data_IF_733797304453
#
_entry.id   IF_733797304453
#
_cell.length_a   1.000
_cell.length_b   1.000
_cell.length_c   1.000
_cell.angle_alpha   90.00
_cell.angle_beta   90.00
_cell.angle_gamma   90.00
#
_symmetry.space_group_name_H-M   'P 1'
#
loop_
_entity.id
_entity.type
_entity.pdbx_description
1 polymer ?
#
# COMPACT_ATOMS: atom_id res chain seq x y z
N UNK A 1 7.42 33.12 -63.27
CA UNK A 1 6.79 33.96 -61.74
C UNK A 1 6.56 32.68 -60.81
N UNK A 2 6.26 31.70 -60.91
CA UNK A 2 5.97 30.92 -60.06
C UNK A 2 7.22 30.58 -59.55
N UNK A 3 8.13 30.06 -60.00
CA UNK A 3 9.66 29.33 -59.56
C UNK A 3 10.43 30.30 -58.73
N UNK A 4 10.45 31.35 -59.26
CA UNK A 4 11.13 32.36 -57.92
C UNK A 4 10.64 32.54 -56.69
N UNK A 5 9.39 32.51 -56.52
CA UNK A 5 8.36 32.19 -55.26
C UNK A 5 8.65 31.25 -54.39
N UNK A 6 9.27 30.43 -55.16
CA UNK A 6 9.62 28.58 -54.32
C UNK A 6 10.53 28.54 -53.70
N UNK A 7 12.11 29.22 -54.45
CA UNK A 7 13.20 29.14 -54.40
C UNK A 7 13.35 30.24 -52.98
N UNK A 8 12.46 31.15 -52.52
CA UNK A 8 12.76 32.31 -51.60
C UNK A 8 11.85 31.43 -50.51
N UNK A 9 11.14 30.99 -50.50
CA UNK A 9 10.35 29.56 -49.42
C UNK A 9 11.34 29.16 -48.58
N UNK A 10 11.71 27.94 -49.97
CA UNK A 10 12.72 26.72 -49.29
C UNK A 10 14.14 27.97 -48.92
N UNK A 11 14.34 29.16 -48.82
CA UNK A 11 15.89 29.57 -47.91
C UNK A 11 14.97 30.35 -46.73
N UNK A 12 13.56 30.60 -46.40
CA UNK A 12 13.42 31.17 -45.47
C UNK A 12 13.10 30.18 -44.22
N UNK A 13 12.53 28.77 -44.77
CA UNK A 13 12.11 27.73 -43.79
C UNK A 13 13.57 27.53 -43.12
N UNK A 14 14.63 27.56 -43.14
CA UNK A 14 16.19 26.70 -42.50
C UNK A 14 16.11 28.40 -41.29
N UNK A 15 15.70 29.25 -41.65
CA UNK A 15 16.33 30.50 -41.39
C UNK A 15 15.09 30.93 -40.29
N UNK A 16 13.82 30.52 -40.36
CA UNK A 16 12.69 30.68 -39.46
C UNK A 16 12.79 29.49 -38.30
N UNK A 17 13.32 28.47 -39.27
CA UNK A 17 13.54 27.02 -37.87
C UNK A 17 15.02 27.50 -36.86
N UNK A 18 15.99 28.17 -37.63
CA UNK A 18 17.19 28.95 -36.91
C UNK A 18 16.64 29.97 -35.78
N UNK A 19 15.69 30.71 -35.87
CA UNK A 19 14.92 31.84 -35.57
C UNK A 19 14.46 30.51 -34.13
N UNK A 20 13.46 30.00 -34.52
CA UNK A 20 12.65 29.10 -33.39
C UNK A 20 13.36 28.64 -32.21
N UNK A 21 14.76 27.96 -32.77
CA UNK A 21 16.02 27.07 -32.08
C UNK A 21 16.41 28.30 -31.31
N UNK A 22 16.80 29.66 -31.81
CA UNK A 22 17.68 30.43 -30.68
C UNK A 22 16.60 31.21 -29.80
N UNK A 23 15.37 31.25 -30.09
CA UNK A 23 14.17 31.73 -29.17
C UNK A 23 13.92 30.35 -28.09
N UNK A 24 14.09 30.00 -28.78
CA UNK A 24 13.81 28.18 -27.81
C UNK A 24 15.14 28.24 -26.60
N UNK A 25 16.20 28.73 -27.03
CA UNK A 25 17.71 28.86 -26.39
C UNK A 25 17.44 29.76 -25.53
N UNK A 26 16.77 31.11 -25.62
CA UNK A 26 17.32 32.21 -25.10
C UNK A 26 15.93 32.22 -23.94
N UNK A 27 14.98 31.41 -23.99
CA UNK A 27 14.13 31.12 -23.22
C UNK A 27 14.55 30.33 -22.01
N UNK A 28 15.04 29.17 -22.52
CA UNK A 28 15.67 28.03 -21.52
C UNK A 28 17.16 29.06 -20.89
N UNK A 29 17.64 29.49 -21.13
CA UNK A 29 18.85 30.82 -20.71
C UNK A 29 17.47 31.43 -19.64
N UNK A 30 16.47 32.30 -19.48
CA UNK A 30 16.10 32.21 -18.84
C UNK A 30 15.23 31.96 -17.49
N UNK A 31 14.56 30.98 -18.09
CA UNK A 31 14.21 29.76 -16.76
C UNK A 31 15.26 29.34 -16.20
N UNK A 32 16.74 29.19 -16.93
CA UNK A 32 17.46 28.87 -15.69
C UNK A 32 17.64 29.92 -14.51
N UNK A 33 17.88 31.31 -14.72
CA UNK A 33 18.40 32.46 -14.17
C UNK A 33 17.06 32.53 -13.11
N UNK A 34 15.94 32.21 -13.59
CA UNK A 34 14.90 32.46 -12.73
C UNK A 34 15.07 31.20 -11.32
N UNK A 35 15.47 29.76 -11.97
CA UNK A 35 15.24 29.07 -11.25
C UNK A 35 16.54 28.85 -10.19
N UNK A 36 18.04 29.65 -11.05
CA UNK A 36 18.70 29.57 -9.86
C UNK A 36 18.49 30.58 -8.98
N UNK A 37 17.92 31.82 -8.96
CA UNK A 37 17.47 33.10 -7.98
C UNK A 37 16.58 31.97 -7.17
N UNK A 38 15.78 31.50 -7.58
CA UNK A 38 14.27 30.35 -6.88
C UNK A 38 15.37 29.63 -6.30
N UNK A 39 16.13 28.83 -6.34
CA UNK A 39 16.74 28.30 -5.93
C UNK A 39 17.74 28.45 -4.24
N UNK A 40 18.45 29.80 -5.04
CA UNK A 40 18.69 30.94 -3.64
C UNK A 40 18.35 30.67 -2.51
N UNK A 41 16.77 31.16 -3.48
CA UNK A 41 15.98 31.38 -2.15
C UNK A 41 15.67 30.41 -1.45
N UNK A 42 15.50 29.30 -1.59
CA UNK A 42 15.10 28.20 -0.65
C UNK A 42 16.08 27.94 -0.17
N UNK A 43 17.25 28.01 -0.10
CA UNK A 43 18.53 27.75 0.58
C UNK A 43 19.06 29.03 1.74
N UNK A 44 18.47 30.29 1.16
CA UNK A 44 18.29 31.49 2.75
C UNK A 44 16.87 31.69 3.15
N UNK A 45 16.44 30.27 2.99
CA UNK A 45 15.14 30.25 4.37
C UNK A 45 13.37 30.95 3.59
N UNK A 46 13.52 32.21 2.65
CA UNK A 46 12.63 33.03 1.58
C UNK A 46 11.36 31.47 1.13
N UNK A 47 11.52 30.12 2.10
CA UNK A 47 11.33 29.62 1.12
C UNK A 47 9.18 29.40 0.50
N UNK A 48 8.58 29.93 1.20
CA UNK A 48 7.18 30.47 0.54
C UNK A 48 7.06 31.28 -0.74
N UNK A 49 8.13 31.98 -0.24
CA UNK A 49 7.64 33.23 -1.83
C UNK A 49 8.75 32.90 -2.87
N UNK A 50 9.83 32.16 -2.68
CA UNK A 50 10.61 31.12 -3.67
C UNK A 50 9.51 30.00 -4.44
N UNK A 51 8.92 29.25 -3.30
CA UNK A 51 7.82 28.59 -4.16
C UNK A 51 6.48 28.93 -4.83
N UNK A 52 5.76 30.33 -4.42
CA UNK A 52 5.09 30.67 -5.07
C UNK A 52 5.11 31.06 -6.44
N UNK A 53 6.83 31.65 -6.60
CA UNK A 53 7.37 32.15 -7.86
C UNK A 53 7.25 30.82 -9.04
N UNK A 54 7.65 29.60 -8.12
CA UNK A 54 7.73 28.43 -9.25
C UNK A 54 6.42 28.10 -9.15
N UNK A 55 5.39 28.13 -8.68
CA UNK A 55 3.45 27.85 -8.73
C UNK A 55 3.07 28.85 -10.27
N UNK A 56 3.28 30.43 -9.77
CA UNK A 56 3.03 31.26 -10.78
C UNK A 56 3.75 30.67 -12.36
N UNK A 57 5.12 30.46 -12.42
CA UNK A 57 5.67 29.94 -13.65
C UNK A 57 4.93 28.60 -14.35
N UNK A 58 4.20 27.96 -13.34
CA UNK A 58 3.95 26.39 -13.99
C UNK A 58 2.95 26.92 -14.80
N UNK A 59 1.91 28.03 -14.86
CA UNK A 59 1.09 27.60 -15.76
C UNK A 59 1.68 27.79 -17.63
N UNK A 60 3.21 28.08 -17.68
CA UNK A 60 3.97 27.48 -18.85
C UNK A 60 3.91 25.96 -19.06
N UNK A 61 4.01 25.51 -20.04
CA UNK A 61 3.91 24.30 -20.48
C UNK A 61 5.77 24.38 -21.08
N UNK A 62 5.89 24.81 -21.07
CA UNK A 62 7.37 24.82 -21.78
C UNK A 62 8.27 25.31 -21.19
N UNK A 63 7.92 25.23 -19.69
CA UNK A 63 8.77 25.72 -18.50
C UNK A 63 8.18 24.48 -17.37
N UNK A 64 6.92 23.53 -17.65
CA UNK A 64 7.01 22.58 -16.67
C UNK A 64 7.80 21.38 -17.98
N UNK A 65 7.84 21.34 -19.03
CA UNK A 65 9.62 20.74 -19.55
C UNK A 65 10.49 20.90 -19.30
N UNK A 66 11.12 22.35 -19.26
CA UNK A 66 12.03 22.18 -18.75
C UNK A 66 12.33 22.19 -17.24
N UNK A 67 11.01 21.61 -15.99
CA UNK A 67 11.31 21.74 -14.87
C UNK A 67 11.84 19.93 -14.89
N UNK A 68 10.99 19.22 -16.14
CA UNK A 68 11.20 17.57 -16.44
C UNK A 68 12.80 17.37 -16.18
N UNK A 69 13.35 17.74 -17.55
CA UNK A 69 14.64 17.64 -17.94
C UNK A 69 15.72 18.46 -17.63
N UNK A 70 15.56 19.19 -16.54
CA UNK A 70 16.84 20.31 -16.03
C UNK A 70 16.82 19.36 -14.45
N UNK A 71 17.74 19.96 -13.79
CA UNK A 71 18.53 19.56 -12.63
C UNK A 71 17.92 20.22 -11.32
N UNK A 72 16.89 20.92 -11.49
CA UNK A 72 16.46 22.43 -10.23
C UNK A 72 15.59 21.73 -9.80
N UNK A 73 14.02 20.79 -10.45
CA UNK A 73 13.14 20.12 -9.30
C UNK A 73 13.78 19.41 -8.79
N UNK A 74 15.09 18.85 -9.28
CA UNK A 74 15.94 17.56 -8.34
C UNK A 74 16.38 18.64 -6.83
N UNK A 75 17.31 19.46 -6.99
CA UNK A 75 18.12 20.51 -6.37
C UNK A 75 17.14 21.17 -5.29
N UNK A 76 16.18 21.82 -5.68
CA UNK A 76 14.58 22.07 -4.85
C UNK A 76 14.30 21.02 -4.10
N UNK A 77 14.26 19.98 -4.53
CA UNK A 77 13.66 18.73 -3.41
C UNK A 77 14.46 18.49 -2.47
N UNK A 78 15.68 18.87 -2.79
CA UNK A 78 16.99 17.84 -1.71
C UNK A 78 17.40 19.07 -1.09
N UNK A 79 16.98 20.47 -1.27
CA UNK A 79 17.37 21.63 -0.74
C UNK A 79 16.19 21.53 0.58
N UNK A 80 15.18 21.21 -0.04
CA UNK A 80 13.60 21.16 0.75
C UNK A 80 13.55 19.97 2.09
N UNK A 81 13.85 18.40 1.26
CA UNK A 81 14.72 17.83 2.13
C UNK A 81 15.67 17.91 3.17
N UNK A 82 16.18 18.75 3.59
CA UNK A 82 17.00 18.99 4.47
C UNK A 82 16.44 20.11 5.46
N UNK A 83 15.52 21.09 4.74
CA UNK A 83 14.92 22.17 5.96
C UNK A 83 13.87 21.58 6.76
N UNK A 84 13.43 22.52 7.60
CA UNK A 84 11.93 22.10 8.22
C UNK A 84 11.01 23.20 8.10
N UNK A 85 9.88 22.38 6.79
CA UNK A 85 9.40 23.10 5.75
C UNK A 85 8.27 23.06 6.22
N UNK A 86 7.51 24.41 6.23
CA UNK A 86 5.80 24.76 6.59
C UNK A 86 4.91 23.86 6.19
N UNK A 87 3.48 23.74 6.51
CA UNK A 87 2.49 22.90 5.10
C UNK A 87 1.95 23.21 4.54
N UNK A 88 2.18 24.29 4.37
CA UNK A 88 1.90 25.60 3.55
C UNK A 88 3.27 24.85 2.17
N UNK A 89 3.87 25.13 2.53
CA UNK A 89 5.13 24.90 1.80
C UNK A 89 4.81 23.15 1.00
N UNK A 90 4.91 22.24 1.89
CA UNK A 90 4.92 21.11 1.55
C UNK A 90 3.52 20.68 0.47
N UNK A 91 2.28 21.92 0.96
CA UNK A 91 1.37 21.45 -0.07
C UNK A 91 2.05 22.28 -1.48
N UNK A 92 2.13 23.60 -1.20
CA UNK A 92 2.88 23.84 -2.83
C UNK A 92 3.93 23.09 -3.68
N UNK A 93 4.63 22.47 -3.02
CA UNK A 93 5.34 21.21 -3.77
C UNK A 93 4.75 20.33 -4.13
N UNK A 94 3.68 19.90 -3.43
CA UNK A 94 2.65 18.99 -4.29
C UNK A 94 2.03 19.39 -5.20
N UNK A 95 1.62 20.64 -5.24
CA UNK A 95 1.15 21.42 -6.50
C UNK A 95 2.31 21.26 -7.58
N UNK A 96 3.11 21.78 -7.35
CA UNK A 96 4.10 21.61 -8.52
C UNK A 96 4.91 20.11 -8.83
N UNK A 97 4.87 19.41 -8.49
CA UNK A 97 4.66 17.80 -9.19
C UNK A 97 3.71 17.55 -9.53
N UNK A 98 2.42 17.84 -9.24
CA UNK A 98 1.21 17.56 -9.51
C UNK A 98 0.94 18.69 -10.95
N UNK A 99 1.56 19.55 -10.92
CA UNK A 99 1.13 20.34 -11.95
C UNK A 99 2.56 20.36 -13.43
N UNK A 100 3.87 19.81 -12.89
CA UNK A 100 4.71 19.17 -13.39
C UNK A 100 4.47 17.73 -14.10
N UNK A 101 4.22 17.25 -13.23
CA UNK A 101 4.07 15.41 -13.82
C UNK A 101 2.55 15.30 -14.86
N UNK A 102 2.51 14.69 -16.31
CA UNK A 102 1.11 14.66 -16.42
C UNK A 102 1.18 13.26 -16.22
N UNK A 103 -0.07 13.31 -15.43
CA UNK A 103 -1.04 11.83 -14.96
C UNK A 103 -1.15 10.60 -15.84
N UNK A 104 -1.29 11.17 -16.89
CA UNK A 104 -1.52 10.43 -18.26
C UNK A 104 -0.52 10.04 -19.06
N UNK A 105 0.67 10.60 -18.85
CA UNK A 105 1.82 10.03 -19.41
C UNK A 105 3.02 8.90 -18.57
N UNK A 106 3.30 8.13 -18.62
CA UNK A 106 4.15 6.83 -17.96
C UNK A 106 5.80 7.57 -17.85
N UNK A 107 6.22 7.73 -19.24
CA UNK A 107 7.91 8.55 -19.20
C UNK A 107 7.56 10.23 -17.33
N UNK A 108 6.59 10.42 -17.67
CA UNK A 108 6.47 11.97 -16.46
C UNK A 108 6.39 11.07 -15.14
N UNK A 109 6.04 9.91 -15.17
CA UNK A 109 5.66 9.27 -13.82
C UNK A 109 7.21 8.31 -13.34
N UNK A 110 7.42 8.14 -14.46
CA UNK A 110 9.27 7.70 -14.24
C UNK A 110 10.38 8.54 -13.14
N UNK A 111 10.15 9.83 -13.97
CA UNK A 111 10.66 11.00 -13.51
C UNK A 111 10.13 11.33 -11.98
N UNK A 112 8.77 11.70 -11.65
CA UNK A 112 8.35 11.63 -10.79
C UNK A 112 9.05 10.69 -9.50
N UNK A 113 8.78 9.25 -9.71
CA UNK A 113 9.36 8.48 -8.74
C UNK A 113 10.78 8.73 -8.93
N UNK A 114 11.43 9.18 -9.35
CA UNK A 114 13.38 9.68 -9.21
C UNK A 114 13.11 10.50 -8.38
N UNK A 115 12.46 11.56 -8.31
CA UNK A 115 12.29 12.80 -7.48
C UNK A 115 11.75 12.25 -6.08
N UNK A 116 10.58 11.37 -6.12
CA UNK A 116 10.25 11.01 -4.87
C UNK A 116 11.46 10.23 -3.95
N UNK A 117 12.35 9.27 -4.87
CA UNK A 117 13.92 8.49 -4.18
C UNK A 117 14.48 9.47 -3.70
N UNK A 118 14.77 10.61 -4.28
CA UNK A 118 15.85 11.68 -3.64
C UNK A 118 15.37 12.10 -2.30
N UNK A 119 13.58 12.26 -2.20
CA UNK A 119 12.97 12.78 -1.10
C UNK A 119 13.87 11.36 0.09
N UNK A 120 13.47 10.38 -0.54
CA UNK A 120 13.12 8.68 0.49
C UNK A 120 15.51 8.87 0.34
N UNK A 121 15.73 8.93 -0.07
CA UNK A 121 17.17 8.41 0.22
C UNK A 121 17.31 10.02 1.08
N UNK A 122 17.43 10.86 0.87
CA UNK A 122 17.70 12.08 2.37
C UNK A 122 17.21 11.21 3.85
N UNK A 123 15.73 10.40 3.56
CA UNK A 123 15.24 10.65 4.61
C UNK A 123 15.96 9.14 5.26
N UNK A 124 17.05 8.03 4.42
CA UNK A 124 17.60 7.12 4.81
C UNK A 124 19.32 7.38 5.48
N UNK A 125 19.73 8.46 4.75
CA UNK A 125 20.90 8.90 5.15
C UNK A 125 21.20 9.78 6.46
N UNK A 126 20.18 10.36 7.22
CA UNK A 126 19.76 10.70 8.69
C UNK A 126 20.38 9.30 9.61
N UNK A 127 20.55 8.21 8.97
CA UNK A 127 20.57 7.38 9.68
C UNK A 127 21.54 7.09 10.79
N UNK A 128 20.49 6.71 12.04
CA UNK A 128 20.75 6.07 13.18
C UNK A 128 19.91 5.76 14.54
N UNK A 129 18.62 6.54 14.25
CA UNK A 129 17.48 6.72 14.69
C UNK A 129 16.48 6.72 14.48
N UNK A 130 15.93 5.44 13.50
CA UNK A 130 14.53 5.81 13.09
C UNK A 130 13.32 5.03 14.53
N UNK A 131 13.47 5.43 15.43
CA UNK A 131 12.93 5.74 16.30
C UNK A 131 12.41 7.66 16.97
N UNK A 132 11.31 7.19 15.97
CA UNK A 132 10.16 8.77 16.56
C UNK A 132 10.41 9.92 16.08
N UNK A 133 10.82 10.37 14.77
CA UNK A 133 11.24 11.83 15.02
C UNK A 133 9.98 12.32 14.27
N UNK A 134 9.01 13.39 14.27
CA UNK A 134 8.20 13.91 14.18
C UNK A 134 7.88 14.38 12.82
N UNK A 135 9.43 14.14 12.43
CA UNK A 135 10.17 15.03 11.01
C UNK A 135 9.78 14.35 9.91
N UNK A 136 10.22 12.90 9.76
CA UNK A 136 9.53 11.66 9.02
C UNK A 136 8.33 11.56 8.09
N UNK A 137 7.13 11.88 9.27
CA UNK A 137 6.22 11.45 9.27
C UNK A 137 5.17 12.66 8.26
N UNK A 138 5.46 13.61 8.18
CA UNK A 138 4.82 14.44 7.75
C UNK A 138 5.53 14.09 6.53
N UNK A 139 7.07 14.07 5.89
CA UNK A 139 7.08 13.87 4.47
C UNK A 139 6.81 12.47 3.98
N UNK A 140 6.78 11.81 4.54
CA UNK A 140 6.07 9.83 4.17
C UNK A 140 4.59 10.71 4.18
N UNK A 141 3.90 11.01 4.76
CA UNK A 141 2.50 11.64 4.41
C UNK A 141 2.51 12.14 3.47
N UNK A 142 2.93 13.56 2.81
CA UNK A 142 2.82 14.03 1.32
C UNK A 142 3.25 13.08 0.47
N UNK A 143 4.31 12.26 0.35
CA UNK A 143 4.87 11.03 -0.44
C UNK A 143 3.02 9.98 -0.74
N UNK A 144 2.80 9.42 0.20
CA UNK A 144 1.89 8.79 -0.17
C UNK A 144 0.10 9.79 -0.55
N UNK A 145 0.29 10.88 -0.42
CA UNK A 145 -0.98 11.71 -0.91
C UNK A 145 -0.43 12.09 -2.08
N UNK A 146 0.77 11.99 -2.55
CA UNK A 146 1.30 12.26 -4.28
C UNK A 146 1.02 10.71 -5.21
N UNK A 147 1.49 9.89 -4.57
CA UNK A 147 1.19 8.49 -5.31
C UNK A 147 -0.73 8.66 -4.54
N UNK A 148 -1.45 8.71 -3.65
CA UNK A 148 -2.42 8.57 -4.09
C UNK A 148 -3.26 8.96 -5.06
N UNK A 149 -3.00 10.02 -5.16
CA UNK A 149 -3.61 10.80 -6.78
C UNK A 149 -3.40 10.39 -8.49
N UNK A 150 -2.41 9.45 -8.10
CA UNK A 150 -2.41 8.67 -9.44
C UNK A 150 -3.47 7.45 -9.03
N UNK A 151 -4.48 7.74 -10.58
CA UNK A 151 -5.28 6.41 -9.88
C UNK A 151 -4.72 5.21 -10.60
N UNK A 152 -5.02 4.22 -9.08
CA UNK A 152 -4.68 2.46 -8.55
C UNK A 152 -4.65 2.41 -10.18
N UNK A 153 -5.65 2.03 -11.10
CA UNK A 153 -5.39 0.97 -12.00
C UNK A 153 -4.35 1.66 -13.13
N UNK A 154 -3.72 2.33 -12.75
CA UNK A 154 -2.61 2.80 -13.61
C UNK A 154 -1.02 1.90 -13.11
N UNK A 155 -1.22 1.64 -11.92
CA UNK A 155 0.06 1.17 -11.22
C UNK A 155 0.82 -0.29 -11.73
N UNK A 156 -0.31 -1.38 -12.38
CA UNK A 156 0.28 -2.24 -13.40
C UNK A 156 0.65 -1.72 -14.76
N UNK A 157 0.94 -0.77 -14.91
CA UNK A 157 1.34 -0.18 -16.27
C UNK A 157 2.95 0.51 -15.78
N UNK A 158 2.72 0.73 -14.62
CA UNK A 158 4.50 1.44 -14.15
C UNK A 158 4.89 0.59 -13.09
N UNK A 159 4.37 -0.72 -13.07
CA UNK A 159 5.19 -1.52 -12.16
C UNK A 159 6.94 -2.09 -12.20
N UNK A 160 6.87 -1.96 -13.42
CA UNK A 160 8.18 -2.52 -13.87
C UNK A 160 9.49 -1.68 -13.32
N UNK A 161 8.90 -0.22 -12.77
CA UNK A 161 9.76 1.12 -12.69
C UNK A 161 10.63 0.50 -11.54
N UNK A 162 11.52 0.33 -11.54
CA UNK A 162 12.85 -0.14 -10.37
C UNK A 162 12.37 1.16 -9.16
N UNK A 163 12.69 2.42 -9.51
CA UNK A 163 12.13 3.49 -7.86
C UNK A 163 10.68 3.36 -7.88
N UNK A 164 9.61 3.01 -8.51
CA UNK A 164 8.45 2.56 -7.88
C UNK A 164 8.60 1.17 -6.39
N UNK A 165 9.22 0.05 -7.49
CA UNK A 165 9.77 -0.96 -6.08
C UNK A 165 10.46 -0.40 -5.01
N UNK A 166 11.43 0.35 -5.30
CA UNK A 166 12.01 1.04 -3.98
C UNK A 166 11.20 1.91 -3.26
N UNK A 167 10.07 2.44 -3.71
CA UNK A 167 8.86 3.31 -2.83
C UNK A 167 8.57 2.67 -2.55
N UNK A 168 8.03 1.77 -2.45
CA UNK A 168 7.31 0.56 -1.74
C UNK A 168 7.56 0.23 -1.26
N UNK A 169 9.10 -0.63 -1.02
CA UNK A 169 9.65 -1.42 0.19
C UNK A 169 10.20 -0.74 0.97
N UNK A 170 10.24 0.78 0.76
CA UNK A 170 10.72 1.95 1.74
C UNK A 170 9.34 2.23 2.81
N UNK A 171 8.37 2.17 1.67
CA UNK A 171 6.91 2.33 2.65
C UNK A 171 6.37 1.48 3.53
N UNK A 172 6.92 0.20 2.92
CA UNK A 172 6.62 -1.05 3.83
C UNK A 172 7.68 -0.87 5.35
N UNK A 173 9.05 -0.68 4.94
CA UNK A 173 10.01 -0.27 6.15
C UNK A 173 9.03 1.07 7.15
N UNK A 174 8.69 1.73 6.79
CA UNK A 174 8.12 3.02 7.44
C UNK A 174 6.59 2.96 8.10
N UNK A 175 6.31 1.73 7.74
CA UNK A 175 4.32 1.80 8.06
C UNK A 175 5.20 0.40 9.24
N UNK A 176 5.50 -0.56 8.90
CA UNK A 176 6.14 -1.21 9.88
C UNK A 176 6.73 -0.53 11.29
N UNK A 177 7.35 0.54 11.09
CA UNK A 177 7.97 1.38 12.58
C UNK A 177 6.65 1.89 13.28
N UNK A 178 5.53 2.04 12.88
CA UNK A 178 4.39 2.74 13.32
C UNK A 178 4.57 4.18 12.17
N UNK A 179 5.37 5.00 11.71
CA UNK A 179 5.46 6.14 11.41
C UNK A 179 4.34 6.33 10.71
N UNK A 180 3.53 5.92 10.23
CA UNK A 180 2.09 6.21 9.28
C UNK A 180 1.06 5.16 9.09
N UNK A 181 0.14 5.86 9.19
CA UNK A 181 -1.30 4.93 9.12
C UNK A 181 -2.01 5.27 7.91
N UNK A 182 -1.27 4.40 6.60
CA UNK A 182 -1.96 4.49 5.55
C UNK A 182 -1.82 2.93 4.70
N UNK A 183 -2.33 1.74 5.63
CA UNK A 183 -2.31 0.48 5.30
C UNK A 183 -3.29 0.29 3.86
N UNK A 184 -4.89 1.07 3.81
CA UNK A 184 -5.39 1.31 2.86
C UNK A 184 -4.87 1.12 1.26
N UNK A 185 -3.85 2.20 1.18
CA UNK A 185 -3.30 2.60 0.26
C UNK A 185 -2.45 1.48 -0.03
N UNK A 186 -1.28 1.20 0.96
CA UNK A 186 -0.71 0.17 0.36
C UNK A 186 -1.24 -1.37 0.03
N UNK A 187 -2.65 -1.15 0.65
CA UNK A 187 -3.21 -2.56 0.41
C UNK A 187 -3.86 -2.80 -1.27
N UNK A 188 -4.41 -1.24 -1.46
CA UNK A 188 -5.04 -1.09 -2.85
C UNK A 188 -4.16 -1.43 -3.97
N UNK A 189 -2.49 -0.54 -3.62
CA UNK A 189 -1.34 -0.84 -4.80
C UNK A 189 -1.00 -2.41 -4.49
N UNK A 190 -1.03 -3.56 -3.17
CA UNK A 190 -0.56 -4.91 -3.77
C UNK A 190 -1.30 -5.78 -4.48
N UNK A 191 -2.89 -5.13 -3.92
CA UNK A 191 -4.12 -6.20 -4.85
C UNK A 191 -3.80 -5.70 -6.52
N UNK A 192 -3.64 -4.33 -7.24
CA UNK A 192 -3.36 -4.28 -7.95
C UNK A 192 -2.01 -4.54 -9.03
N UNK A 193 -0.97 -4.75 -8.43
CA UNK A 193 0.48 -4.71 -8.24
C UNK A 193 0.86 -6.24 -8.02
N UNK A 194 0.61 -7.69 -8.74
CA UNK A 194 1.01 -8.61 -7.72
C UNK A 194 2.70 -8.76 -7.82
N UNK A 195 3.25 -8.10 -8.62
CA UNK A 195 4.75 -8.17 -8.67
C UNK A 195 5.57 -7.91 -7.77
N UNK A 196 4.33 -6.51 -7.06
CA UNK A 196 5.06 -6.55 -5.58
C UNK A 196 5.58 -7.25 -4.62
N UNK A 197 6.62 -7.08 -4.09
CA UNK A 197 6.51 -7.69 -2.89
C UNK A 197 6.22 -7.92 -1.64
N UNK A 198 6.17 -8.54 -0.76
CA UNK A 198 6.41 -7.82 0.55
C UNK A 198 8.03 -8.46 1.33
N UNK A 199 8.31 -7.78 1.82
CA UNK A 199 9.76 -7.74 2.16
C UNK A 199 9.28 -8.53 3.50
N UNK A 200 10.32 -10.07 3.95
CA UNK A 200 9.95 -10.39 5.11
C UNK A 200 9.92 -10.23 5.88
N UNK A 201 11.10 -8.60 6.33
CA UNK A 201 11.24 -8.23 7.48
C UNK A 201 9.73 -7.55 7.68
N UNK A 202 9.29 -6.78 7.09
CA UNK A 202 7.52 -6.31 6.86
C UNK A 202 6.37 -7.52 7.10
N UNK A 203 6.43 -8.78 6.72
CA UNK A 203 5.69 -9.70 7.21
C UNK A 203 5.93 -10.01 8.84
N UNK A 204 6.95 -10.38 9.42
CA UNK A 204 7.18 -10.60 10.19
C UNK A 204 6.87 -9.76 11.22
N UNK A 205 6.98 -8.60 11.36
CA UNK A 205 6.39 -7.02 11.64
C UNK A 205 4.65 -7.38 12.27
N UNK A 206 4.23 -7.42 10.82
CA UNK A 206 2.83 -7.76 10.55
C UNK A 206 2.08 -8.68 12.06
N UNK A 207 3.04 -10.40 11.28
CA UNK A 207 2.65 -11.13 12.31
C UNK A 207 3.14 -11.12 13.75
N UNK A 208 4.09 -10.57 14.38
CA UNK A 208 4.78 -10.11 15.12
C UNK A 208 4.16 -9.45 16.51
N UNK A 209 3.31 -8.24 15.64
CA UNK A 209 2.55 -6.95 16.22
C UNK A 209 1.28 -7.46 16.22
N UNK A 210 0.75 -8.42 15.30
CA UNK A 210 -0.79 -8.76 15.63
C UNK A 210 -1.42 -7.67 15.09
N UNK A 211 -0.86 -6.65 13.95
CA UNK A 211 -1.95 -5.14 13.99
C UNK A 211 -2.47 -5.12 12.47
N UNK A 212 -2.54 -5.86 11.63
CA UNK A 212 -2.81 -5.80 10.78
C UNK A 212 -2.88 -7.05 9.63
N UNK A 213 -3.60 -8.29 9.96
CA UNK A 213 -3.31 -9.72 9.58
C UNK A 213 -3.73 -9.41 8.07
N UNK A 214 -4.76 -8.27 7.90
CA UNK A 214 -5.31 -8.24 7.04
C UNK A 214 -4.62 -8.14 5.61
N UNK A 215 -3.70 -6.93 5.72
CA UNK A 215 -2.45 -7.19 4.74
C UNK A 215 -1.85 -8.39 4.05
N UNK A 216 -1.75 -9.20 4.89
CA UNK A 216 -1.56 -10.61 4.61
C UNK A 216 -2.42 -11.55 4.24
N UNK A 217 -3.81 -11.52 4.28
CA UNK A 217 -4.97 -11.96 3.92
C UNK A 217 -5.25 -11.62 2.69
N UNK A 218 -4.87 -10.38 2.30
CA UNK A 218 -5.78 -9.65 0.90
C UNK A 218 -4.20 -10.18 0.02
N UNK A 219 -2.76 -10.08 0.53
CA UNK A 219 -1.72 -10.51 -0.34
C UNK A 219 -2.12 -11.63 -0.69
N UNK A 220 -2.55 -13.23 0.59
CA UNK A 220 -2.84 -14.78 0.10
C UNK A 220 -3.61 -14.82 -0.99
N UNK A 221 -4.39 -14.20 -1.27
CA UNK A 221 -5.87 -14.37 -2.57
C UNK A 221 -5.09 -14.90 -3.73
N UNK A 222 -3.94 -14.21 -4.16
CA UNK A 222 -3.00 -14.22 -5.25
C UNK A 222 -2.10 -15.19 -5.22
N UNK A 223 -2.30 -16.36 -6.20
CA UNK A 223 -1.53 -17.85 -6.11
C UNK A 223 -0.06 -17.62 -6.01
N UNK A 224 0.31 -16.81 -6.88
CA UNK A 224 2.00 -16.72 -7.13
C UNK A 224 2.20 -15.77 -5.85
N UNK A 225 1.48 -15.67 -4.79
CA UNK A 225 1.79 -15.04 -3.91
C UNK A 225 2.31 -15.97 -2.58
N UNK A 226 1.05 -17.36 -2.63
CA UNK A 226 0.71 -17.99 -1.82
C UNK A 226 1.93 -18.97 -1.94
N UNK A 227 2.46 -19.13 -3.26
CA UNK A 227 3.51 -19.93 -3.33
C UNK A 227 5.16 -19.79 -2.88
N UNK A 228 4.99 -18.12 -3.11
CA UNK A 228 6.15 -17.40 -2.41
C UNK A 228 6.31 -17.63 -0.74
N UNK A 229 5.09 -17.68 -0.26
CA UNK A 229 5.39 -17.85 1.39
C UNK A 229 5.35 -18.80 1.80
N UNK A 230 4.63 -19.92 1.10
CA UNK A 230 4.79 -20.85 1.21
C UNK A 230 6.23 -21.50 1.94
N UNK A 231 7.21 -20.93 0.94
CA UNK A 231 8.61 -21.26 0.77
C UNK A 231 9.45 -20.34 1.86
N UNK A 232 8.60 -19.93 2.24
CA UNK A 232 9.80 -19.28 3.32
C UNK A 232 9.54 -19.84 4.97
N UNK A 233 10.83 -20.82 5.30
CA UNK A 233 10.80 -20.63 6.69
C UNK A 233 10.48 -19.79 7.75
N UNK A 234 11.05 -18.36 7.61
CA UNK A 234 10.86 -17.72 8.47
C UNK A 234 9.33 -17.08 8.65
N UNK A 235 8.58 -16.68 7.33
CA UNK A 235 6.93 -17.06 7.36
C UNK A 235 6.32 -18.05 8.22
N UNK A 236 6.52 -19.11 8.06
CA UNK A 236 5.49 -20.26 8.68
C UNK A 236 6.34 -20.41 10.46
N UNK A 237 7.37 -20.09 10.52
CA UNK A 237 7.81 -19.74 11.79
C UNK A 237 6.98 -18.83 12.76
N UNK A 238 7.10 -17.45 12.16
CA UNK A 238 6.31 -16.48 12.02
C UNK A 238 4.56 -16.81 12.41
N UNK A 239 3.88 -17.12 11.42
CA UNK A 239 3.05 -17.64 11.41
C UNK A 239 2.42 -18.95 12.58
N UNK A 240 3.08 -19.56 12.86
CA UNK A 240 2.78 -20.53 14.16
C UNK A 240 2.82 -19.77 14.92
N UNK A 241 3.66 -18.87 15.36
CA UNK A 241 4.01 -17.81 16.15
C UNK A 241 2.83 -17.42 16.79
N UNK A 242 1.82 -16.68 15.37
CA UNK A 242 0.96 -15.73 15.31
C UNK A 242 -0.58 -16.43 15.82
N UNK A 243 -0.51 -17.65 15.05
CA UNK A 243 -1.98 -18.31 15.72
C UNK A 243 -1.77 -19.30 17.02
N UNK A 244 -0.60 -19.39 17.23
CA UNK A 244 -0.94 -19.92 18.82
C UNK A 244 -0.90 -18.89 19.39
N UNK A 245 -0.35 -17.68 19.31
CA UNK A 245 -0.48 -16.07 19.99
C UNK A 245 -1.91 -15.92 20.31
N UNK A 246 -2.76 -16.20 19.15
CA UNK A 246 -4.41 -15.28 19.12
C UNK A 246 -5.15 -16.47 19.58
N UNK A 247 -4.84 -17.67 19.38
CA UNK A 247 -5.51 -19.01 19.57
C UNK A 247 -5.58 -19.75 21.00
N UNK A 248 -4.65 -19.26 21.91
CA UNK A 248 -4.00 -20.21 22.97
C UNK A 248 -4.47 -19.08 23.10
N UNK A 249 -3.55 -18.30 23.92
CA UNK A 249 -3.66 -16.95 24.96
C UNK A 249 -5.06 -16.22 25.18
N UNK A 250 -5.97 -16.79 24.67
CA UNK A 250 -7.44 -16.59 24.94
C UNK A 250 -8.06 -17.11 26.02
N UNK A 251 -7.81 -17.15 27.27
CA UNK A 251 -8.28 -16.89 28.34
C UNK A 251 -9.65 -16.11 28.33
N UNK A 252 -10.42 -16.75 27.58
CA UNK A 252 -12.27 -16.06 27.11
C UNK A 252 -11.87 -15.31 28.03
N UNK A 253 -12.80 -14.05 27.12
CA UNK A 253 -13.90 -13.08 27.96
C UNK A 253 -14.81 -14.01 28.99
N UNK A 254 -14.63 -14.02 30.27
CA UNK A 254 -16.41 -14.65 31.70
C UNK A 254 -17.42 -14.30 29.93
N UNK A 255 -18.09 -15.42 29.65
CA UNK A 255 -19.81 -14.90 29.19
C UNK A 255 -20.45 -14.44 30.24
N UNK A 256 -20.28 -13.24 30.00
CA UNK A 256 -21.46 -12.03 30.62
C UNK A 256 -22.81 -11.83 29.70
N UNK A 257 -23.64 -13.05 30.96
CA UNK A 257 -24.59 -13.65 29.98
C UNK A 257 -25.66 -12.18 29.50
N UNK A 258 -26.68 -12.65 29.23
CA UNK A 258 -27.21 -11.58 28.77
C UNK A 258 -27.98 -11.14 29.63
N UNK A 259 -27.82 -10.03 29.58
CA UNK A 259 -28.59 -8.69 30.21
C UNK A 259 -29.58 -7.97 28.80
N UNK A 260 -30.43 -8.61 28.95
CA UNK A 260 -31.78 -7.87 28.33
C UNK A 260 -31.54 -6.36 29.48
N UNK A 261 -31.72 -5.21 29.42
CA UNK A 261 -32.42 -3.70 29.71
C UNK A 261 -31.91 -2.83 28.92
N UNK A 262 -33.27 -2.20 28.32
CA UNK A 262 -33.81 -1.04 27.48
C UNK A 262 -33.53 0.00 28.35
N UNK A 263 -32.72 0.93 27.61
CA UNK A 263 -33.38 2.57 27.83
C UNK A 263 -32.62 3.02 26.87
N UNK A 264 -33.23 4.45 26.36
CA UNK A 264 -33.53 5.13 24.86
C UNK A 264 -32.41 6.13 26.15
N UNK A 265 -31.04 6.64 24.99
CA UNK A 265 -31.13 8.14 24.68
C UNK A 265 -29.98 8.25 23.68
N UNK A 266 -30.28 9.27 22.63
CA UNK A 266 -29.35 9.24 21.34
C UNK A 266 -28.10 10.12 21.77
N UNK A 267 -27.10 9.15 22.19
CA UNK A 267 -25.29 9.67 22.49
C UNK A 267 -24.97 8.23 21.88
N UNK A 268 -24.25 8.25 20.75
CA UNK A 268 -24.02 7.67 20.08
C UNK A 268 -22.86 6.76 21.19
N UNK A 269 -23.16 5.26 21.21
CA UNK A 269 -22.49 4.59 22.36
C UNK A 269 -21.31 4.36 21.99
N UNK A 270 -20.06 5.57 23.16
CA UNK A 270 -19.02 4.70 23.22
C UNK A 270 -18.91 3.39 23.49
N UNK A 271 -18.40 2.50 22.25
CA UNK A 271 -17.94 1.16 22.49
C UNK A 271 -17.10 0.67 23.56
N UNK A 272 -17.57 0.35 24.71
CA UNK A 272 -16.41 -0.14 25.46
C UNK A 272 -15.28 -1.02 25.47
N UNK A 273 -14.45 -0.37 26.35
CA UNK A 273 -12.34 -0.67 25.26
C UNK A 273 -12.71 -2.22 25.79
N UNK A 274 -13.62 -2.80 26.46
CA UNK A 274 -13.46 -4.47 25.92
C UNK A 274 -14.16 -5.08 24.73
N UNK A 275 -15.43 -4.03 24.65
CA UNK A 275 -16.08 -4.72 23.38
C UNK A 275 -14.71 -4.23 22.16
N UNK A 276 -14.30 -3.47 22.06
CA UNK A 276 -13.22 -2.99 21.09
C UNK A 276 -11.79 -4.09 20.91
N UNK A 277 -12.00 -4.63 22.10
CA UNK A 277 -10.82 -5.33 22.04
C UNK A 277 -11.29 -6.76 21.48
N UNK A 278 -12.44 -7.47 22.16
CA UNK A 278 -12.81 -8.53 21.54
C UNK A 278 -12.95 -8.66 20.07
N UNK A 279 -13.35 -7.56 19.34
CA UNK A 279 -13.99 -7.32 17.53
C UNK A 279 -12.71 -7.40 17.00
N UNK A 280 -11.45 -6.59 17.42
CA UNK A 280 -10.21 -6.39 17.40
C UNK A 280 -9.40 -8.19 17.20
N UNK A 281 -9.93 -9.02 18.40
CA UNK A 281 -9.33 -10.55 18.31
C UNK A 281 -10.18 -11.16 17.46
N UNK A 282 -11.44 -11.12 17.19
CA UNK A 282 -12.18 -11.99 15.84
C UNK A 282 -11.80 -11.65 15.08
N UNK A 283 -11.37 -10.06 14.33
CA UNK A 283 -10.63 -9.70 13.46
C UNK A 283 -9.89 -10.55 12.81
N UNK A 284 -9.17 -10.48 14.12
CA UNK A 284 -7.51 -11.05 13.87
C UNK A 284 -7.56 -12.53 13.47
N UNK A 285 -8.40 -13.18 14.39
CA UNK A 285 -9.08 -14.89 14.20
C UNK A 285 -9.33 -15.19 12.77
N UNK A 286 -9.97 -13.98 12.07
CA UNK A 286 -11.17 -13.90 11.08
C UNK A 286 -9.76 -14.07 9.52
N UNK A 287 -9.10 -12.94 10.03
CA UNK A 287 -7.74 -13.06 9.29
C UNK A 287 -6.76 -14.15 8.88
N UNK A 288 -6.40 -14.62 9.99
CA UNK A 288 -5.49 -15.63 10.29
C UNK A 288 -5.89 -16.84 9.16
N UNK A 289 -7.23 -17.32 9.62
CA UNK A 289 -8.01 -18.08 9.25
C UNK A 289 -7.59 -18.03 7.86
N UNK A 290 -8.08 -17.05 7.04
CA UNK A 290 -8.02 -16.61 5.55
C UNK A 290 -6.56 -17.19 5.26
N UNK A 291 -5.45 -16.13 5.76
CA UNK A 291 -4.12 -16.74 5.35
C UNK A 291 -3.69 -18.34 5.36
N UNK A 292 -4.40 -19.14 6.28
CA UNK A 292 -4.14 -20.23 6.78
C UNK A 292 -4.81 -20.85 5.64
N UNK A 293 -6.11 -20.48 5.23
CA UNK A 293 -7.23 -21.43 4.34
C UNK A 293 -6.07 -21.18 3.02
N UNK A 294 -6.16 -20.07 2.68
CA UNK A 294 -5.23 -19.70 1.34
C UNK A 294 -4.31 -20.51 1.36
N UNK A 295 -3.19 -20.87 2.09
CA UNK A 295 -1.84 -21.58 1.64
C UNK A 295 -2.12 -23.38 1.87
N UNK A 296 -3.28 -23.60 2.17
CA UNK A 296 -3.20 -25.30 2.00
C UNK A 296 -3.38 -25.47 0.54
N UNK A 297 -3.63 -24.95 -0.57
CA UNK A 297 -3.70 -24.97 -2.19
C UNK A 297 -2.25 -25.14 -2.68
N UNK A 298 -1.22 -25.30 -1.50
CA UNK A 298 0.17 -25.33 -1.93
C UNK A 298 0.77 -26.65 -0.63
N UNK A 299 -0.06 -27.01 0.27
CA UNK A 299 0.06 -28.27 0.58
C UNK A 299 0.96 -27.84 2.48
N UNK A 300 0.68 -26.32 2.07
CA UNK A 300 1.32 -25.93 3.65
C UNK A 300 0.49 -26.37 4.91
N UNK A 301 1.29 -27.30 5.52
CA UNK A 301 0.99 -27.61 6.78
C UNK A 301 1.79 -26.80 7.84
N UNK A 302 0.79 -26.10 9.01
CA UNK A 302 1.92 -25.60 10.03
C UNK A 302 1.46 -26.57 11.12
N UNK A 303 2.66 -27.08 12.25
CA UNK A 303 2.40 -28.18 12.90
C UNK A 303 1.84 -27.58 14.45
N UNK A 304 0.50 -26.92 14.02
CA UNK A 304 -0.30 -26.53 15.11
C UNK A 304 -1.31 -27.70 15.46
N UNK A 305 -1.75 -28.28 16.65
CA UNK A 305 -2.71 -28.79 16.62
C UNK A 305 -4.08 -28.41 16.19
N UNK A 306 -4.71 -28.95 15.73
CA UNK A 306 -6.18 -28.91 15.15
C UNK A 306 -6.84 -28.42 15.78
N UNK A 307 -7.30 -29.31 17.54
CA UNK A 307 -7.72 -29.17 18.61
C UNK A 307 -7.98 -27.69 19.01
N UNK A 308 -6.91 -26.84 18.95
CA UNK A 308 -6.97 -25.22 19.15
C UNK A 308 -8.07 -24.65 18.45
N UNK A 309 -7.97 -24.85 17.10
CA UNK A 309 -9.11 -24.29 15.80
C UNK A 309 -10.42 -24.98 16.40
N UNK A 310 -10.56 -26.23 16.53
CA UNK A 310 -11.57 -26.71 17.22
C UNK A 310 -12.70 -26.31 18.43
N UNK A 311 -12.12 -25.62 19.49
CA UNK A 311 -12.34 -25.20 20.30
C UNK A 311 -12.21 -23.76 20.27
N UNK A 312 -11.99 -23.10 19.60
CA UNK A 312 -12.32 -21.54 19.14
C UNK A 312 -13.32 -21.66 18.34
N UNK A 313 -13.80 -22.80 17.84
CA UNK A 313 -15.20 -22.40 16.52
C UNK A 313 -16.51 -22.02 17.25
N UNK A 314 -16.86 -22.46 18.29
CA UNK A 314 -18.20 -22.31 19.13
C UNK A 314 -18.38 -20.68 20.05
N UNK A 315 -16.88 -20.08 20.11
CA UNK A 315 -16.50 -18.95 20.80
C UNK A 315 -16.11 -17.68 19.66
N UNK A 316 -16.47 -17.95 18.69
CA UNK A 316 -16.30 -16.77 17.73
C UNK A 316 -17.44 -16.38 16.94
N UNK A 317 -17.86 -15.09 16.56
CA UNK A 317 -18.22 -14.62 15.75
C UNK A 317 -18.67 -15.63 14.44
N UNK A 318 -20.35 -15.43 14.36
CA UNK A 318 -20.39 -16.00 12.64
C UNK A 318 -19.56 -16.28 11.83
N UNK A 319 -19.22 -14.78 11.07
CA UNK A 319 -18.22 -14.77 10.09
C UNK A 319 -17.35 -15.59 10.09
N UNK A 320 -16.47 -15.03 11.01
CA UNK A 320 -15.03 -15.99 11.38
C UNK A 320 -15.64 -17.79 11.67
N UNK A 321 -16.52 -18.14 12.10
CA UNK A 321 -17.05 -19.44 11.97
C UNK A 321 -17.14 -20.33 11.05
N UNK A 322 -17.86 -19.69 10.03
CA UNK A 322 -17.82 -19.92 8.45
C UNK A 322 -16.18 -20.36 7.99
N UNK A 323 -14.74 -19.22 8.23
CA UNK A 323 -13.57 -19.52 7.64
C UNK A 323 -13.17 -20.79 8.55
N UNK A 324 -13.32 -20.84 9.59
CA UNK A 324 -13.14 -21.83 10.08
C UNK A 324 -13.83 -23.08 10.20
N UNK A 325 -15.17 -23.24 10.18
CA UNK A 325 -15.62 -24.60 9.07
C UNK A 325 -15.07 -24.82 7.72
N UNK A 326 -14.76 -24.12 7.16
CA UNK A 326 -13.97 -24.50 5.91
C UNK A 326 -12.41 -25.06 6.04
N UNK A 327 -11.87 -24.36 6.83
CA UNK A 327 -10.11 -24.95 7.33
C UNK A 327 -10.94 -26.35 7.80
N UNK A 328 -11.20 -26.31 8.86
CA UNK A 328 -11.75 -27.75 9.28
C UNK A 328 -12.34 -28.86 8.31
N UNK A 329 -12.96 -28.64 7.84
CA UNK A 329 -13.71 -29.68 6.12
C UNK A 329 -12.50 -30.27 5.43
N UNK A 330 -11.57 -28.81 5.39
CA UNK A 330 -10.60 -29.03 4.13
C UNK A 330 -9.69 -30.45 4.52
N UNK A 331 -9.41 -30.37 6.33
CA UNK A 331 -8.37 -30.95 7.07
C UNK A 331 -8.87 -32.54 7.76
N UNK A 332 -10.30 -32.26 7.91
CA UNK A 332 -10.88 -33.58 7.93
C UNK A 332 -11.08 -34.35 6.90
N UNK A 333 -10.79 -34.01 5.38
CA UNK A 333 -10.70 -34.60 4.13
C UNK A 333 -9.44 -35.14 3.88
N UNK A 334 -8.85 -34.66 4.27
CA UNK A 334 -7.01 -34.78 3.86
C UNK A 334 -6.85 -35.80 4.68
N UNK A 335 -7.37 -36.41 5.96
CA UNK A 335 -7.43 -37.15 7.47
C UNK A 335 -8.33 -38.17 6.99
N UNK A 336 -7.25 -39.60 6.53
CA UNK A 336 -8.10 -40.82 6.71
C UNK A 336 -8.66 -41.33 7.80
N UNK A 337 -8.80 -40.31 9.08
CA UNK A 337 -9.04 -40.76 10.53
C UNK A 337 -10.90 -40.68 11.11
N UNK A 338 -11.51 -41.27 10.57
CA UNK A 338 -12.81 -41.36 10.69
C UNK A 338 -13.28 -41.08 12.37
N UNK A 339 -12.87 -40.13 12.74
CA UNK A 339 -13.56 -39.81 14.23
C UNK A 339 -14.08 -38.74 14.33
N UNK A 340 -14.62 -37.81 13.50
CA UNK A 340 -15.64 -36.73 13.17
C UNK A 340 -16.91 -37.11 13.24
N UNK A 341 -17.65 -37.39 14.11
CA UNK A 341 -19.37 -37.26 14.10
C UNK A 341 -20.11 -36.69 13.19
N UNK A 342 -20.69 -36.99 12.11
CA UNK A 342 -21.61 -37.08 11.23
C UNK A 342 -22.02 -35.73 10.90
N UNK A 343 -22.79 -35.49 12.33
CA UNK A 343 -23.49 -34.25 12.78
C UNK A 343 -22.20 -33.22 12.33
N UNK A 344 -21.18 -33.16 13.11
CA UNK A 344 -20.23 -31.99 13.13
C UNK A 344 -19.79 -31.88 11.72
N UNK A 345 -19.88 -32.50 11.14
CA UNK A 345 -19.08 -32.28 9.92
C UNK A 345 -20.43 -31.74 8.60
N UNK A 346 -22.12 -32.11 8.84
CA UNK A 346 -23.03 -31.48 8.19
C UNK A 346 -23.11 -29.89 8.99
N UNK A 347 -22.76 -29.69 10.28
CA UNK A 347 -22.28 -28.15 10.73
C UNK A 347 -21.56 -27.28 10.18
N UNK A 348 -20.00 -27.93 9.89
CA UNK A 348 -19.21 -27.47 9.43
C UNK A 348 -19.47 -26.77 7.90
N UNK A 349 -20.45 -28.00 6.79
CA UNK A 349 -20.62 -27.76 5.71
C UNK A 349 -21.52 -26.53 5.42
N UNK A 350 -22.58 -26.64 6.56
CA UNK A 350 -23.61 -25.39 6.41
C UNK A 350 -22.86 -24.22 6.55
N UNK A 351 -22.13 -24.09 7.85
CA UNK A 351 -21.31 -22.75 8.04
C UNK A 351 -20.44 -22.37 7.10
N UNK A 352 -19.61 -23.09 6.26
CA UNK A 352 -18.65 -23.10 5.08
C UNK A 352 -19.42 -22.43 3.80
N UNK A 353 -20.53 -23.12 3.38
CA UNK A 353 -21.64 -22.58 2.43
C UNK A 353 -22.09 -21.13 2.61
N UNK A 354 -21.92 -20.66 3.61
CA UNK A 354 -22.27 -18.91 3.64
C UNK A 354 -20.88 -17.81 2.86
N UNK A 355 -19.87 -18.94 2.89
CA UNK A 355 -18.86 -18.28 2.28
C UNK A 355 -19.01 -18.17 0.68
N UNK A 356 -19.60 -18.90 0.34
CA UNK A 356 -20.06 -19.44 -1.08
C UNK A 356 -20.57 -18.30 -1.64
N UNK A 357 -21.42 -17.30 -1.07
CA UNK A 357 -21.91 -16.12 -1.12
C UNK A 357 -21.17 -14.79 -0.45
N UNK A 358 -20.50 -14.96 -0.22
CA UNK A 358 -19.76 -13.93 0.46
C UNK A 358 -18.94 -13.09 -0.88
N UNK A 359 -19.78 -12.38 -1.71
CA UNK A 359 -18.77 -11.73 -2.73
C UNK A 359 -17.46 -11.17 -1.93
N UNK A 360 -17.53 -10.87 -0.82
CA UNK A 360 -15.92 -10.53 -0.13
C UNK A 360 -15.06 -11.36 0.71
N UNK A 361 -15.18 -12.73 0.00
CA UNK A 361 -14.43 -13.88 0.49
C UNK A 361 -12.63 -13.54 -0.05
N UNK A 362 -11.84 -13.15 1.16
CA UNK A 362 -10.75 -13.02 0.58
C UNK A 362 -9.79 -14.27 0.53
N UNK A 363 -10.47 -15.18 -0.64
CA UNK A 363 -9.95 -16.83 -0.57
C UNK A 363 -9.36 -16.79 -1.95
N UNK A 364 -9.08 -17.40 -2.53
CA UNK A 364 -7.95 -17.82 -3.72
C UNK A 364 -8.97 -18.43 -4.48
N UNK A 365 -9.51 -18.27 -6.13
CA UNK A 365 -9.80 -19.10 -6.87
C UNK A 365 -10.44 -20.10 -6.57
N UNK A 366 -9.00 -20.75 -6.32
CA UNK A 366 -9.09 -22.19 -6.44
C UNK A 366 -9.44 -22.92 -5.30
N UNK A 367 -9.58 -21.78 -4.29
CA UNK A 367 -10.30 -22.85 -2.60
C UNK A 367 -11.77 -22.38 -2.92
N UNK A 368 -12.49 -21.03 -3.18
CA UNK A 368 -13.16 -21.55 -3.98
C UNK A 368 -14.04 -22.37 -4.88
N UNK A 369 -13.04 -22.71 -5.66
CA UNK A 369 -13.96 -23.64 -6.69
C UNK A 369 -13.60 -25.18 -6.08
N UNK A 370 -12.82 -25.57 -5.35
CA UNK A 370 -12.69 -26.54 -3.91
C UNK A 370 -14.21 -26.55 -3.22
N UNK A 371 -14.68 -25.26 -2.59
CA UNK A 371 -15.74 -25.67 -1.75
C UNK A 371 -16.91 -25.95 -2.56
N UNK A 372 -17.14 -25.75 -3.94
CA UNK A 372 -18.46 -25.31 -4.53
C UNK A 372 -18.43 -26.85 -4.59
N UNK A 373 -17.11 -28.06 -4.96
CA UNK A 373 -17.01 -29.35 -5.10
C UNK A 373 -17.15 -29.88 -4.26
N UNK A 374 -16.88 -29.72 -2.75
CA UNK A 374 -17.07 -30.07 -1.86
C UNK A 374 -18.72 -29.66 -0.60
N UNK A 375 -19.00 -28.91 -1.83
CA UNK A 375 -20.69 -28.62 -0.64
C UNK A 375 -21.72 -29.52 -1.65
N UNK A 376 -21.09 -30.18 -2.74
CA UNK A 376 -22.23 -30.84 -3.50
C UNK A 376 -22.21 -31.95 -2.75
#
# INVERSE_FOLDING_TARGET
>A
MFILGMQNMAKLFPLHSQIAKMKDRIQEIKYTDEMDYIVEGLDNDEIDESLRLVIDSITDERFKTYMKESRHLEEMIQIMSRKKISVSASNMILEILFQVFNPYSFVDFEGLFRILMVIFDGLLMEGTLFDASSCIKPKIKSIIELLGRIPIKWYPGLSKSIELKKIVFILQICMSKRIVKWNEFLLSLLMECPEFELSEDFIRILLRKGRNYEILANYTTLEANVGRLSLSPSFKECLKKAVLREFVKSKGPRILGYMKRESSSYAVPSIPRHKREEMRILNRRKYLMIILINLISRNFCLDIPLDLIVRAYHTVDEVTRCYMALFLLIFVQDSEKNSIQNAYIEDLKKNARCLIFDCSAYLNEDVLSKIVKKSS
#
